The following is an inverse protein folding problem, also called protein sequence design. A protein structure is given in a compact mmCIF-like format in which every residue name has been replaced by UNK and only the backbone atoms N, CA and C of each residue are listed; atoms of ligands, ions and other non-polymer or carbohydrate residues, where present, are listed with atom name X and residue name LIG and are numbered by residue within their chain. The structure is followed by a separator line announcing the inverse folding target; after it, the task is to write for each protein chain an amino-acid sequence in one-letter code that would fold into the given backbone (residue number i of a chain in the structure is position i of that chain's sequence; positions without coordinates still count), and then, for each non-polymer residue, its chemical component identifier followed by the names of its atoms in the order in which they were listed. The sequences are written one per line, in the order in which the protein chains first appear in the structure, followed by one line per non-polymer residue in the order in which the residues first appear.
data_IF_409277336953
#
_entry.id   IF_409277336953
#
_cell.length_a   1.000
_cell.length_b   1.000
_cell.length_c   1.000
_cell.angle_alpha   90.00
_cell.angle_beta   90.00
_cell.angle_gamma   90.00
#
_symmetry.space_group_name_H-M   'P 1'
#
loop_
_entity.id
_entity.type
_entity.pdbx_description
1 polymer ?
#
# COMPACT_ATOMS: atom_id res chain seq x y z
N UNK A 1 5.84 21.05 -34.76
CA UNK A 1 5.66 20.60 -34.08
C UNK A 1 6.34 20.17 -33.26
N UNK A 2 5.71 20.72 -31.83
CA UNK A 2 6.74 20.14 -30.71
C UNK A 2 6.42 18.78 -30.44
N UNK A 3 7.64 17.99 -29.64
CA UNK A 3 7.76 16.49 -29.93
C UNK A 3 7.24 16.64 -28.20
N UNK A 4 5.72 16.26 -28.11
CA UNK A 4 5.41 15.68 -26.78
C UNK A 4 6.32 14.32 -26.18
N UNK A 5 6.40 14.88 -25.02
CA UNK A 5 7.42 13.57 -23.80
C UNK A 5 6.26 11.96 -24.28
N UNK A 6 7.40 11.22 -24.68
CA UNK A 6 6.74 9.63 -24.23
C UNK A 6 6.47 9.49 -22.83
N UNK A 7 5.17 9.36 -22.90
CA UNK A 7 4.31 9.02 -21.32
C UNK A 7 4.63 7.40 -21.34
N UNK A 8 5.28 6.09 -21.85
CA UNK A 8 5.02 5.09 -21.91
C UNK A 8 6.31 4.77 -20.70
N UNK A 9 6.84 5.50 -20.29
CA UNK A 9 7.66 4.99 -18.91
C UNK A 9 7.20 5.76 -17.93
N UNK A 10 7.23 5.13 -16.51
CA UNK A 10 6.96 5.64 -15.71
C UNK A 10 8.36 5.67 -14.49
N UNK A 11 8.63 6.88 -14.82
CA UNK A 11 9.61 7.78 -14.43
C UNK A 11 9.88 8.25 -12.95
N UNK A 12 10.41 6.83 -11.87
CA UNK A 12 10.53 7.12 -10.56
C UNK A 12 11.68 6.19 -10.17
N UNK A 13 12.18 6.44 -8.72
CA UNK A 13 13.16 5.76 -8.54
C UNK A 13 12.29 4.64 -7.82
N UNK A 14 12.94 3.28 -7.61
CA UNK A 14 12.33 1.84 -7.13
C UNK A 14 12.00 2.42 -5.70
N UNK A 15 11.30 1.58 -4.69
CA UNK A 15 10.85 1.57 -3.56
C UNK A 15 12.04 1.38 -3.06
N UNK A 16 13.24 1.30 -1.86
CA UNK A 16 13.56 1.12 -1.20
C UNK A 16 13.16 0.14 -0.06
N UNK A 17 13.61 -1.00 0.57
CA UNK A 17 12.52 -1.91 1.18
C UNK A 17 12.27 -1.35 2.66
N UNK A 18 12.98 -0.13 3.02
CA UNK A 18 12.51 0.74 4.53
C UNK A 18 10.74 1.16 3.62
N UNK A 19 11.00 2.00 2.70
CA UNK A 19 10.05 2.05 2.10
C UNK A 19 8.78 1.03 1.69
N UNK A 20 8.64 -0.32 0.96
CA UNK A 20 7.82 -1.12 1.19
C UNK A 20 7.56 -1.23 2.35
N UNK A 21 8.15 -1.92 3.32
CA UNK A 21 8.24 -1.80 4.58
C UNK A 21 6.81 -1.28 5.30
N UNK A 22 7.37 -0.01 5.02
CA UNK A 22 6.61 0.84 5.27
C UNK A 22 4.91 1.24 4.87
N UNK A 23 4.98 1.02 3.85
CA UNK A 23 3.66 0.86 3.20
C UNK A 23 3.08 -0.58 3.16
N UNK A 24 3.63 -1.81 3.81
CA UNK A 24 3.37 -2.63 4.05
C UNK A 24 2.32 -2.22 5.42
N UNK A 25 3.14 -1.84 6.37
CA UNK A 25 2.54 -1.14 7.75
C UNK A 25 1.24 -0.77 7.92
N UNK A 26 1.44 0.42 6.44
CA UNK A 26 0.23 1.06 6.54
C UNK A 26 -0.81 0.49 6.12
N UNK A 27 -0.79 -0.60 5.51
CA UNK A 27 -2.04 -0.86 4.79
C UNK A 27 -2.88 -1.80 5.81
N UNK A 28 -1.87 -2.69 6.78
CA UNK A 28 -1.93 -3.10 8.06
C UNK A 28 -3.26 -2.69 8.83
N UNK A 29 -2.24 -1.47 9.23
CA UNK A 29 -3.16 0.01 10.02
C UNK A 29 -4.65 -0.09 9.11
N UNK A 30 -4.79 0.27 8.13
CA UNK A 30 -6.05 0.38 7.76
C UNK A 30 -6.89 -0.28 7.15
N UNK A 31 -6.12 -1.94 7.58
CA UNK A 31 -7.24 -3.26 7.44
C UNK A 31 -7.70 -2.93 8.70
N UNK A 32 -7.04 -3.15 9.72
CA UNK A 32 -7.67 -2.91 11.09
C UNK A 32 -8.63 -2.40 12.10
N UNK A 33 -8.18 -0.49 11.04
CA UNK A 33 -9.11 0.30 11.06
C UNK A 33 -10.71 -0.31 10.48
N UNK A 34 -10.36 -0.58 9.44
CA UNK A 34 -11.69 -0.96 8.66
C UNK A 34 -12.34 -2.15 9.63
N UNK A 35 -11.94 -2.76 10.11
CA UNK A 35 -12.26 -4.02 11.22
C UNK A 35 -12.65 -3.39 12.35
N UNK A 36 -11.86 -2.70 13.24
CA UNK A 36 -12.02 -2.37 14.28
C UNK A 36 -13.67 -1.39 14.32
N UNK A 37 -13.69 -0.34 13.22
CA UNK A 37 -14.68 0.24 13.64
C UNK A 37 -16.29 -0.24 13.32
N UNK A 38 -16.29 -1.60 12.94
CA UNK A 38 -17.37 -2.22 12.63
C UNK A 38 -17.93 -2.02 11.02
N UNK A 39 -16.66 -1.35 10.75
CA UNK A 39 -17.01 -0.65 9.65
C UNK A 39 -17.80 -1.71 8.06
N UNK A 40 -16.95 -3.20 8.06
CA UNK A 40 -18.31 -4.20 7.26
C UNK A 40 -19.52 -4.23 7.26
N UNK A 41 -19.75 -4.57 8.17
CA UNK A 41 -21.28 -4.77 8.17
C UNK A 41 -22.31 -3.70 7.60
N UNK A 42 -21.50 -2.66 7.41
CA UNK A 42 -22.18 -2.15 6.41
C UNK A 42 -21.57 -1.93 5.11
N UNK A 43 -21.64 -2.71 4.10
CA UNK A 43 -21.18 -3.40 2.56
C UNK A 43 -21.30 -2.07 1.89
N UNK A 44 -22.34 -1.12 2.24
CA UNK A 44 -22.48 -0.07 1.53
C UNK A 44 -22.89 1.33 2.17
N UNK A 45 -22.42 2.41 2.46
CA UNK A 45 -22.68 3.55 3.10
C UNK A 45 -22.33 4.83 2.09
N UNK A 46 -23.43 5.55 2.41
CA UNK A 46 -23.70 6.85 2.00
C UNK A 46 -22.76 7.36 2.56
N UNK A 47 -21.28 8.48 2.17
CA UNK A 47 -20.55 9.29 2.70
C UNK A 47 -21.12 10.67 2.45
N UNK A 48 -21.99 10.78 3.69
CA UNK A 48 -22.95 12.20 3.36
C UNK A 48 -21.72 13.57 2.97
N UNK A 49 -21.81 13.87 2.09
CA UNK A 49 -21.24 15.04 1.27
C UNK A 49 -21.30 15.03 -0.13
N UNK A 50 -21.40 16.28 -0.57
CA UNK A 50 -22.01 16.69 -1.62
C UNK A 50 -22.11 16.15 -2.94
N UNK A 51 -21.57 15.06 -3.18
CA UNK A 51 -21.39 14.16 -4.69
C UNK A 51 -21.90 12.77 -3.99
N UNK A 52 -22.58 12.02 -2.81
CA UNK A 52 -23.28 10.97 -2.82
C UNK A 52 -22.41 10.39 -2.95
N UNK A 53 -20.87 9.95 -2.42
CA UNK A 53 -20.39 8.82 -3.19
C UNK A 53 -20.47 7.66 -2.28
N UNK A 54 -21.57 6.46 -3.13
CA UNK A 54 -21.38 5.19 -2.39
C UNK A 54 -19.83 4.66 -2.24
N UNK A 55 -19.32 4.24 -1.11
CA UNK A 55 -18.14 3.86 -0.89
C UNK A 55 -18.69 2.40 -0.64
N UNK A 56 -17.98 1.23 -1.77
CA UNK A 56 -18.07 0.02 -0.96
C UNK A 56 -16.82 -0.43 -0.40
N UNK A 57 -16.82 -0.92 0.66
CA UNK A 57 -15.99 -1.49 1.65
C UNK A 57 -15.54 -2.41 1.47
N UNK A 58 -16.44 -3.77 0.58
CA UNK A 58 -15.76 -5.05 0.25
C UNK A 58 -14.92 -5.24 -0.08
N UNK A 59 -14.75 -3.89 -1.49
CA UNK A 59 -14.29 -3.65 -2.47
C UNK A 59 -13.06 -2.87 -2.30
N UNK A 60 -12.94 -2.03 -1.25
CA UNK A 60 -11.95 -1.40 -0.74
C UNK A 60 -10.96 -2.25 0.00
N UNK A 61 -11.30 -3.48 1.32
CA UNK A 61 -11.61 -4.13 1.80
C UNK A 61 -10.30 -5.35 1.24
N UNK A 62 -10.89 -6.09 -0.26
CA UNK A 62 -10.16 -6.32 -1.17
C UNK A 62 -8.80 -5.85 -1.38
N UNK A 63 -9.01 -4.14 -2.60
CA UNK A 63 -8.17 -3.91 -2.81
C UNK A 63 -6.67 -3.76 -1.68
N UNK A 64 -6.69 -3.38 -0.66
CA UNK A 64 -6.27 -3.33 0.33
C UNK A 64 -5.63 -4.68 0.61
N UNK A 65 -6.15 -5.86 0.86
CA UNK A 65 -5.90 -7.39 0.69
C UNK A 65 -4.92 -7.64 -0.56
N UNK A 66 -5.41 -7.81 -1.62
CA UNK A 66 -4.51 -7.34 -2.71
C UNK A 66 -3.00 -6.58 -2.85
N UNK A 67 -2.99 -5.66 -2.62
CA UNK A 67 -2.02 -4.50 -2.25
C UNK A 67 -1.00 -4.94 -1.03
N UNK A 68 -1.51 -5.37 -0.33
CA UNK A 68 -0.33 -6.48 1.02
C UNK A 68 0.36 -7.27 0.49
N UNK A 69 -0.58 -8.13 -0.41
CA UNK A 69 0.24 -9.27 -0.98
C UNK A 69 0.84 -8.74 -1.99
N UNK A 70 0.69 -8.02 -3.02
CA UNK A 70 1.90 -7.68 -4.00
C UNK A 70 3.24 -7.05 -3.51
N UNK A 71 3.40 -6.27 -2.06
CA UNK A 71 4.07 -5.35 -1.77
C UNK A 71 4.65 -6.11 -1.06
N UNK A 72 4.41 -7.62 -0.07
CA UNK A 72 5.00 -8.74 0.63
C UNK A 72 5.68 -9.63 -0.44
N UNK A 73 5.22 -9.35 -1.60
CA UNK A 73 5.77 -10.72 -2.75
C UNK A 73 7.06 -9.88 -3.07
N UNK A 74 6.99 -8.75 -3.45
CA UNK A 74 8.25 -8.10 -3.79
C UNK A 74 9.67 -8.07 -2.62
N UNK A 75 9.20 -7.97 -1.21
CA UNK A 75 9.66 -7.84 -0.03
C UNK A 75 10.77 -9.37 -0.21
N UNK A 76 9.87 -10.37 -0.42
CA UNK A 76 10.02 -11.76 -0.28
C UNK A 76 11.16 -12.09 -1.41
N UNK A 77 11.05 -11.22 -2.72
CA UNK A 77 11.86 -11.83 -3.48
C UNK A 77 13.17 -11.23 -3.70
N UNK A 78 13.08 -10.30 -2.96
CA UNK A 78 14.66 -9.54 -2.52
C UNK A 78 15.23 -10.60 -1.74
N UNK A 79 16.75 -10.70 -1.96
CA UNK A 79 17.91 -11.45 -1.42
C UNK A 79 18.01 -10.62 0.23
N UNK A 80 17.18 -11.49 1.15
CA UNK A 80 17.63 -10.58 2.74
C UNK A 80 19.06 -10.69 2.94
N UNK A 81 19.28 -10.28 2.75
CA UNK A 81 21.05 -9.74 3.29
C UNK A 81 21.27 -8.30 3.98
N UNK A 82 20.36 -8.66 5.58
CA UNK A 82 20.89 -7.15 6.43
C UNK A 82 21.73 -8.20 7.26
N UNK A 83 22.59 -8.45 6.90
CA UNK A 83 23.85 -8.68 7.73
C UNK A 83 23.76 -7.28 8.53
N UNK A 84 23.79 -7.22 9.85
CA UNK A 84 24.06 -6.35 10.27
C UNK A 84 25.12 -6.65 11.35
N UNK A 85 26.57 -5.97 10.78
CA UNK A 85 27.58 -5.84 11.02
C UNK A 85 27.93 -5.29 12.33
N UNK A 86 27.57 -5.57 13.52
CA UNK A 86 27.89 -5.24 14.99
C UNK A 86 29.28 -4.55 14.72
N UNK A 87 30.05 -3.07 14.12
CA UNK A 87 31.21 -2.78 14.41
C UNK A 87 31.42 -2.70 15.90
N UNK A 88 32.28 -3.17 16.37
CA UNK A 88 32.90 -3.30 17.68
C UNK A 88 33.88 -1.90 17.72
N UNK A 89 33.19 -1.06 18.35
CA UNK A 89 34.22 0.29 18.45
C UNK A 89 35.40 -0.15 19.42
N UNK A 90 36.93 -0.04 19.34
CA UNK A 90 38.50 0.13 19.57
C UNK A 90 37.75 0.51 20.97
#
# INVERSE_FOLDING_TARGET
MADLPNLNEVTGEELSDEQLRGIVAQIDLDIVNLLRDGKLSALKYGVGGAEGRTMDRAANLKALLAARQYYDGILRQRPGWETSQYVEPE
#
